data_IF_426981012472
#
_entry.id   IF_426981012472
#
_cell.length_a   1.000
_cell.length_b   1.000
_cell.length_c   1.000
_cell.angle_alpha   90.00
_cell.angle_beta   90.00
_cell.angle_gamma   90.00
#
_symmetry.space_group_name_H-M   'P 1'
#
loop_
_entity.id
_entity.type
_entity.pdbx_description
1 polymer ?
#
# COMPACT_ATOMS: atom_id res chain seq x y z
N UNK A 1 -0.46 -54.78 59.74
CA UNK A 1 0.59 -54.62 59.55
C UNK A 1 1.24 -54.70 58.05
N UNK A 2 0.79 -53.37 57.43
CA UNK A 2 1.28 -53.95 55.67
C UNK A 2 2.74 -53.47 55.52
N UNK A 3 3.19 -54.30 54.73
CA UNK A 3 4.61 -54.25 54.87
C UNK A 3 4.93 -53.20 53.38
N UNK A 4 5.89 -52.09 53.84
CA UNK A 4 6.27 -51.69 52.63
C UNK A 4 7.66 -52.68 52.13
N UNK A 5 7.89 -52.45 50.50
CA UNK A 5 8.83 -52.53 49.98
C UNK A 5 9.14 -52.10 48.54
N UNK A 6 9.61 -51.17 47.88
CA UNK A 6 9.69 -50.31 46.92
C UNK A 6 10.25 -51.38 45.61
N UNK A 7 10.25 -50.85 44.79
CA UNK A 7 10.66 -51.64 43.38
C UNK A 7 10.92 -50.18 42.26
N UNK A 8 12.00 -50.05 42.10
CA UNK A 8 12.53 -48.59 41.41
C UNK A 8 12.14 -48.93 40.15
N UNK A 9 11.76 -47.97 39.60
CA UNK A 9 11.61 -47.90 37.98
C UNK A 9 12.35 -47.46 37.41
N UNK A 10 12.34 -48.34 36.25
CA UNK A 10 13.41 -47.90 34.87
C UNK A 10 12.72 -47.45 33.51
N UNK A 11 12.25 -46.34 33.89
CA UNK A 11 11.54 -45.83 32.34
C UNK A 11 13.02 -45.98 31.18
N UNK A 12 13.46 -46.62 30.44
CA UNK A 12 14.15 -46.59 29.22
C UNK A 12 13.66 -45.65 28.56
N UNK A 13 14.07 -44.00 28.27
CA UNK A 13 13.85 -42.91 27.34
C UNK A 13 14.54 -43.79 25.89
N UNK A 14 13.89 -43.94 25.20
CA UNK A 14 14.38 -43.74 23.95
C UNK A 14 14.15 -42.49 23.50
N UNK A 15 15.71 -41.74 23.42
CA UNK A 15 15.61 -40.68 22.29
C UNK A 15 15.70 -40.67 20.82
N UNK A 16 14.25 -40.21 20.32
CA UNK A 16 14.52 -40.08 19.05
C UNK A 16 14.63 -38.82 18.77
N UNK A 17 16.10 -38.75 17.79
CA UNK A 17 16.73 -37.55 17.52
C UNK A 17 15.92 -37.36 16.31
N UNK A 18 15.00 -36.66 15.91
CA UNK A 18 14.51 -35.73 14.82
C UNK A 18 15.50 -35.17 14.01
N UNK A 19 16.09 -36.29 13.26
CA UNK A 19 17.17 -35.15 11.77
C UNK A 19 15.77 -34.05 11.44
N UNK A 20 15.79 -33.08 12.06
CA UNK A 20 15.46 -31.95 11.14
C UNK A 20 16.11 -31.47 9.80
N UNK A 21 15.43 -31.95 8.36
CA UNK A 21 16.06 -31.92 7.30
C UNK A 21 15.82 -30.21 6.98
N UNK A 22 16.85 -29.05 7.46
CA UNK A 22 16.89 -28.08 6.79
C UNK A 22 16.78 -28.13 4.95
N UNK A 23 15.22 -27.44 4.98
CA UNK A 23 14.71 -27.09 3.68
C UNK A 23 15.35 -26.76 2.85
N UNK A 24 16.29 -27.16 1.67
CA UNK A 24 16.70 -26.21 0.70
C UNK A 24 16.54 -24.36 0.62
N UNK A 25 16.78 -23.62 0.58
CA UNK A 25 16.78 -22.17 0.26
C UNK A 25 16.28 -22.16 -0.93
N UNK A 26 15.60 -22.32 -1.93
CA UNK A 26 15.24 -21.79 -2.94
C UNK A 26 16.24 -20.75 -4.07
N UNK A 27 17.09 -21.61 -4.98
CA UNK A 27 17.86 -20.47 -5.27
C UNK A 27 17.21 -19.97 -6.84
N UNK A 28 17.13 -18.69 -7.36
CA UNK A 28 16.75 -17.96 -8.25
C UNK A 28 17.84 -17.37 -8.97
N UNK A 29 18.02 -17.32 -10.03
CA UNK A 29 19.28 -16.82 -11.03
C UNK A 29 18.21 -15.23 -11.85
N UNK A 30 18.85 -14.64 -11.78
CA UNK A 30 18.76 -12.91 -12.47
C UNK A 30 19.97 -12.34 -13.08
N UNK A 31 20.07 -12.11 -14.12
CA UNK A 31 20.77 -11.51 -15.30
C UNK A 31 20.36 -10.08 -15.36
N UNK A 32 20.94 -9.18 -15.09
CA UNK A 32 21.13 -8.36 -15.26
C UNK A 32 22.07 -7.30 -16.00
N UNK A 33 21.02 -6.76 -17.02
CA UNK A 33 22.14 -6.12 -18.67
C UNK A 33 21.89 -4.58 -18.33
N UNK A 34 22.45 -3.72 -19.29
CA UNK A 34 22.09 -2.39 -19.67
C UNK A 34 20.77 -2.08 -19.67
N UNK A 35 19.70 -2.91 -20.43
CA UNK A 35 18.30 -2.53 -20.66
C UNK A 35 17.46 -2.94 -19.63
N UNK A 36 17.52 -4.27 -19.20
CA UNK A 36 16.50 -5.39 -18.61
C UNK A 36 16.96 -6.34 -17.62
N UNK A 37 16.18 -6.75 -16.66
CA UNK A 37 16.83 -8.36 -16.34
C UNK A 37 16.29 -9.31 -17.11
N UNK A 38 16.52 -10.77 -17.03
CA UNK A 38 16.56 -11.98 -17.79
C UNK A 38 16.16 -13.03 -16.27
N UNK A 39 15.23 -13.79 -16.24
CA UNK A 39 14.34 -13.03 -16.74
C UNK A 39 13.08 -11.60 -16.39
N UNK A 40 12.17 -11.00 -17.16
CA UNK A 40 11.76 -10.00 -16.54
C UNK A 40 10.36 -10.67 -15.85
N UNK A 41 9.91 -11.96 -15.61
CA UNK A 41 8.91 -12.42 -14.68
C UNK A 41 9.19 -13.72 -13.92
N UNK A 42 9.31 -13.64 -12.77
CA UNK A 42 9.85 -14.46 -11.58
C UNK A 42 8.35 -15.03 -10.68
N UNK A 43 8.61 -16.35 -11.26
CA UNK A 43 7.76 -16.62 -9.95
C UNK A 43 8.42 -17.62 -9.02
N UNK A 44 8.07 -17.76 -7.60
CA UNK A 44 9.08 -18.12 -6.82
C UNK A 44 7.69 -18.48 -5.35
N UNK A 45 7.74 -19.48 -4.26
CA UNK A 45 7.28 -19.87 -3.11
C UNK A 45 7.28 -18.70 -2.52
N UNK A 46 6.29 -18.84 -1.32
CA UNK A 46 6.69 -17.78 -0.16
C UNK A 46 7.50 -18.40 0.70
N UNK A 47 7.94 -17.58 1.34
CA UNK A 47 9.18 -17.88 2.46
C UNK A 47 10.37 -17.25 2.03
N UNK A 48 11.38 -17.82 2.58
CA UNK A 48 12.81 -17.81 2.37
C UNK A 48 13.36 -18.14 0.94
N UNK A 49 13.67 -16.85 0.06
CA UNK A 49 14.27 -17.47 -1.39
C UNK A 49 15.75 -16.70 -1.24
N UNK A 50 16.62 -17.22 -2.04
CA UNK A 50 17.70 -16.58 -2.50
C UNK A 50 17.77 -16.17 -4.05
N UNK A 51 18.25 -14.85 -4.29
CA UNK A 51 18.44 -14.36 -5.48
C UNK A 51 20.10 -14.61 -6.11
N UNK A 52 20.30 -14.88 -7.03
CA UNK A 52 21.71 -14.91 -7.49
C UNK A 52 21.80 -13.92 -8.28
N UNK A 53 22.48 -12.69 -8.31
CA UNK A 53 22.26 -11.46 -9.48
C UNK A 53 23.62 -11.47 -9.96
N UNK A 54 23.29 -11.74 -11.47
CA UNK A 54 25.11 -11.92 -12.15
C UNK A 54 24.63 -10.21 -13.13
N UNK A 55 25.61 -9.10 -12.96
CA UNK A 55 25.22 -8.55 -13.65
C UNK A 55 26.40 -8.73 -15.16
N UNK A 56 25.61 -8.08 -15.94
CA UNK A 56 26.25 -8.49 -17.37
C UNK A 56 26.16 -7.02 -18.48
N UNK A 57 26.10 -6.02 -17.57
CA UNK A 57 26.16 -4.62 -18.30
C UNK A 57 27.58 -4.51 -18.12
N UNK A 58 27.96 -3.52 -18.73
CA UNK A 58 29.31 -2.53 -18.98
C UNK A 58 29.76 -1.81 -17.64
N UNK A 59 28.74 -1.59 -16.69
CA UNK A 59 28.91 -0.55 -15.39
C UNK A 59 28.22 -1.23 -14.20
N UNK A 60 29.16 -0.88 -12.94
CA UNK A 60 28.09 -1.17 -11.81
C UNK A 60 26.86 -0.62 -11.34
N UNK A 61 25.35 -1.93 -11.59
CA UNK A 61 24.59 -1.70 -11.11
C UNK A 61 23.85 -2.77 -9.71
N UNK A 62 22.48 -2.50 -9.81
CA UNK A 62 21.85 -2.82 -9.24
C UNK A 62 20.40 -3.39 -9.58
N UNK A 63 19.58 -4.49 -8.25
CA UNK A 63 18.23 -5.20 -8.72
C UNK A 63 17.67 -4.96 -7.13
N UNK A 64 16.68 -4.49 -7.54
CA UNK A 64 15.60 -4.54 -6.25
C UNK A 64 14.74 -4.75 -6.77
N UNK A 65 13.94 -5.66 -5.30
CA UNK A 65 12.77 -6.35 -5.46
C UNK A 65 11.94 -4.71 -4.53
N UNK A 66 10.58 -4.18 -5.43
CA UNK A 66 9.61 -3.42 -4.85
C UNK A 66 8.47 -4.00 -4.63
N UNK A 67 7.90 -3.24 -3.24
CA UNK A 67 6.12 -3.14 -3.62
C UNK A 67 5.53 -1.66 -3.25
N UNK A 68 5.09 -1.49 -4.51
CA UNK A 68 4.95 -0.20 -4.73
C UNK A 68 5.79 0.58 -5.20
N UNK A 69 5.82 1.95 -3.64
CA UNK A 69 7.44 2.72 -3.78
C UNK A 69 8.28 2.42 -2.70
N UNK A 70 7.89 1.01 -2.15
CA UNK A 70 8.94 0.56 -1.02
C UNK A 70 9.83 -0.66 -1.72
N UNK A 71 11.28 -0.17 -1.70
CA UNK A 71 12.24 -1.09 -1.35
C UNK A 71 11.97 -2.33 -0.33
N UNK A 72 11.73 -3.18 -0.95
CA UNK A 72 12.02 -4.94 0.18
C UNK A 72 12.92 -5.39 0.29
N UNK A 73 13.86 -5.16 -0.97
CA UNK A 73 15.18 -5.60 -0.22
C UNK A 73 16.02 -5.27 -2.24
N UNK A 74 17.54 -5.30 -1.82
CA UNK A 74 18.46 -4.59 -2.90
C UNK A 74 19.53 -4.96 -2.66
N UNK A 75 20.26 -5.47 -4.23
CA UNK A 75 21.56 -5.62 -3.96
C UNK A 75 22.26 -4.34 -5.16
N UNK A 76 23.36 -3.68 -4.21
CA UNK A 76 23.68 -2.41 -5.30
C UNK A 76 24.76 -2.80 -5.42
N UNK A 77 25.44 -2.19 -6.69
CA UNK A 77 26.93 -1.96 -7.09
C UNK A 77 27.57 -3.16 -7.37
N UNK A 78 26.76 -4.20 -7.90
CA UNK A 78 26.95 -4.93 -8.60
C UNK A 78 28.10 -4.70 -9.56
N UNK A 79 29.50 -5.05 -9.58
CA UNK A 79 30.36 -4.94 -10.59
C UNK A 79 30.12 -5.42 -11.53
N UNK A 80 30.86 -5.15 -13.41
CA UNK A 80 30.07 -5.77 -14.08
C UNK A 80 31.29 -7.22 -14.35
N UNK A 81 30.22 -8.26 -14.81
CA UNK A 81 30.61 -9.86 -14.56
C UNK A 81 30.82 -10.32 -13.64
N UNK A 82 30.39 -9.52 -12.40
CA UNK A 82 30.33 -9.97 -10.93
C UNK A 82 28.60 -10.72 -10.70
N UNK A 83 28.72 -11.33 -9.58
CA UNK A 83 27.37 -11.89 -9.18
C UNK A 83 27.01 -11.51 -7.83
N UNK A 84 26.14 -11.15 -7.01
CA UNK A 84 25.86 -11.20 -5.78
C UNK A 84 24.82 -11.92 -5.26
N UNK A 85 24.72 -12.25 -4.00
CA UNK A 85 23.57 -13.41 -3.64
C UNK A 85 22.57 -12.41 -2.59
N UNK A 86 21.25 -12.81 -2.49
CA UNK A 86 20.58 -11.94 -1.89
C UNK A 86 19.47 -13.10 -1.23
N UNK A 87 19.19 -13.33 0.06
CA UNK A 87 18.48 -13.93 0.31
C UNK A 87 17.54 -13.32 1.32
N UNK A 88 15.90 -13.19 0.84
CA UNK A 88 14.86 -12.83 1.54
C UNK A 88 13.58 -13.84 1.94
N UNK A 89 13.20 -13.01 2.85
CA UNK A 89 11.68 -13.92 3.07
C UNK A 89 10.63 -13.27 2.89
N UNK A 90 10.03 -13.08 1.13
CA UNK A 90 9.00 -13.07 0.57
C UNK A 90 7.57 -13.79 0.80
N UNK A 91 6.62 -12.67 1.11
CA UNK A 91 5.13 -13.04 1.74
C UNK A 91 4.37 -13.44 -0.10
N UNK A 92 3.59 -13.93 0.22
CA UNK A 92 2.72 -14.30 -0.98
C UNK A 92 2.30 -12.78 -1.56
N UNK A 93 2.33 -13.26 -3.21
CA UNK A 93 1.66 -11.61 -3.47
C UNK A 93 2.37 -10.72 -4.37
N UNK A 94 1.91 -10.09 -5.31
CA UNK A 94 2.79 -9.54 -6.93
C UNK A 94 3.50 -8.14 -6.37
N UNK A 95 4.85 -8.50 -7.04
CA UNK A 95 6.27 -7.30 -6.33
C UNK A 95 6.60 -6.82 -7.86
N UNK A 96 7.32 -5.86 -8.10
CA UNK A 96 7.96 -5.35 -9.06
C UNK A 96 9.33 -5.70 -8.70
N UNK A 97 10.05 -5.53 -9.73
CA UNK A 97 11.59 -5.59 -9.97
C UNK A 97 12.09 -4.56 -10.79
N UNK A 98 13.22 -3.93 -10.04
CA UNK A 98 14.06 -2.92 -10.93
C UNK A 98 15.24 -3.24 -11.25
N UNK A 99 15.40 -2.82 -12.55
CA UNK A 99 16.80 -3.45 -13.33
C UNK A 99 17.83 -2.82 -13.80
N UNK A 100 18.78 -2.63 -12.81
CA UNK A 100 20.06 -1.86 -13.28
C UNK A 100 19.40 -0.19 -13.05
N UNK A 101 19.09 0.25 -14.19
CA UNK A 101 18.92 1.56 -14.41
C UNK A 101 17.44 2.00 -14.17
N UNK A 102 16.94 2.78 -13.36
CA UNK A 102 15.58 2.95 -12.83
C UNK A 102 14.72 3.50 -14.46
N UNK A 103 15.02 3.53 -15.40
CA UNK A 103 14.69 4.08 -16.47
C UNK A 103 14.15 3.13 -17.11
N UNK A 104 15.19 1.72 -16.74
CA UNK A 104 14.13 0.64 -17.32
C UNK A 104 13.77 0.35 -17.32
N UNK A 105 12.39 -1.01 -17.62
CA UNK A 105 11.69 -1.29 -17.75
C UNK A 105 11.39 -2.26 -16.28
N UNK A 106 10.02 -2.03 -15.46
CA UNK A 106 9.88 -3.17 -14.28
C UNK A 106 9.65 -4.28 -14.67
N UNK A 107 10.55 -4.97 -14.46
CA UNK A 107 9.92 -6.87 -13.98
C UNK A 107 8.72 -7.51 -13.35
N UNK A 108 8.01 -8.30 -13.10
CA UNK A 108 7.34 -8.49 -12.16
C UNK A 108 7.95 -9.55 -11.15
N UNK A 109 7.63 -10.23 -9.96
CA UNK A 109 7.64 -11.16 -9.33
C UNK A 109 6.66 -11.81 -8.44
N UNK A 110 5.78 -13.29 -8.68
CA UNK A 110 4.79 -13.66 -8.31
C UNK A 110 5.40 -14.75 -7.54
N UNK A 111 5.00 -14.04 -6.08
CA UNK A 111 5.72 -14.99 -4.68
C UNK A 111 4.14 -16.31 -4.53
N UNK A 112 4.32 -17.16 -4.86
CA UNK A 112 2.82 -18.51 -4.32
C UNK A 112 3.12 -18.98 -2.81
N UNK A 113 1.29 -18.93 -2.80
CA UNK A 113 1.28 -19.20 -0.87
C UNK A 113 1.57 -20.81 -1.04
N UNK A 114 2.08 -21.51 0.05
CA UNK A 114 2.27 -22.35 0.37
C UNK A 114 1.11 -23.12 1.19
N UNK A 115 0.58 -21.90 2.15
CA UNK A 115 -0.69 -22.42 2.62
C UNK A 115 -1.55 -21.39 3.35
N UNK A 116 -3.28 -21.86 3.09
CA UNK A 116 -4.11 -20.65 3.93
C UNK A 116 -3.89 -20.38 5.03
N UNK A 117 -2.49 -19.79 5.68
CA UNK A 117 -2.43 -19.13 7.27
C UNK A 117 -3.66 -17.53 6.60
N UNK A 118 -3.88 -17.55 7.87
CA UNK A 118 -5.11 -15.93 7.69
C UNK A 118 -3.99 -14.70 7.53
N UNK A 119 -4.06 -14.13 6.80
CA UNK A 119 -2.55 -13.24 6.33
C UNK A 119 -2.59 -12.14 7.65
N UNK A 120 -1.73 -11.54 8.15
CA UNK A 120 -1.40 -11.19 9.54
C UNK A 120 -1.01 -9.80 9.04
N UNK A 121 -1.71 -8.85 8.75
CA UNK A 121 -1.83 -7.29 8.86
C UNK A 121 -0.46 -6.89 9.53
N UNK A 122 0.48 -6.52 8.42
CA UNK A 122 1.70 -5.93 9.07
C UNK A 122 1.99 -4.34 8.78
N UNK A 123 3.00 -3.51 9.34
CA UNK A 123 3.38 -1.85 9.95
C UNK A 123 3.30 -1.84 8.66
N UNK A 124 4.31 -2.52 7.70
CA UNK A 124 4.46 -2.42 6.22
C UNK A 124 3.47 -1.96 5.15
N UNK A 125 2.35 -2.90 5.64
CA UNK A 125 1.34 -2.46 4.57
C UNK A 125 0.88 -1.65 4.60
N UNK A 126 0.41 -1.24 6.27
CA UNK A 126 0.09 0.13 6.66
C UNK A 126 0.50 1.22 5.69
N UNK A 127 2.28 1.30 6.29
CA UNK A 127 3.08 2.19 5.41
C UNK A 127 3.22 2.39 3.86
N UNK A 128 2.99 1.40 3.08
CA UNK A 128 3.12 1.28 1.75
C UNK A 128 1.33 2.14 0.91
N UNK A 129 0.57 1.73 1.72
CA UNK A 129 -0.64 2.36 1.50
C UNK A 129 -0.71 3.64 1.54
N UNK A 130 -0.60 4.26 2.88
CA UNK A 130 -0.12 5.36 3.12
C UNK A 130 0.76 6.13 2.28
N UNK A 131 2.11 5.88 2.01
CA UNK A 131 3.39 6.59 1.31
C UNK A 131 2.54 6.28 -0.39
N UNK A 132 1.84 5.35 -1.01
CA UNK A 132 1.09 5.69 -2.29
C UNK A 132 0.16 6.49 -2.12
N UNK A 133 -0.88 6.28 -0.74
CA UNK A 133 -1.68 7.72 -0.87
C UNK A 133 -1.44 9.41 -0.87
N UNK A 134 -0.73 9.07 -0.03
CA UNK A 134 0.37 10.69 -0.11
C UNK A 134 1.21 10.91 -1.19
N UNK A 135 1.87 9.99 -1.80
CA UNK A 135 2.49 10.51 -3.57
C UNK A 135 1.45 10.63 -4.12
N UNK A 136 0.15 10.17 -3.88
CA UNK A 136 -0.73 10.78 -5.10
C UNK A 136 -1.37 12.30 -4.75
N UNK A 137 -1.41 12.67 -3.37
CA UNK A 137 -2.27 13.77 -2.64
C UNK A 137 -0.83 15.19 -3.48
N UNK A 138 0.61 14.56 -3.34
CA UNK A 138 1.31 15.58 -3.54
C UNK A 138 1.53 15.70 -4.91
N UNK A 139 1.13 14.57 -6.20
CA UNK A 139 1.05 14.66 -7.34
C UNK A 139 0.07 15.57 -7.76
N UNK A 140 -1.33 15.53 -7.17
CA UNK A 140 -2.84 16.35 -7.56
C UNK A 140 -2.30 17.86 -6.91
N UNK A 141 -1.75 17.89 -5.77
CA UNK A 141 -1.12 19.02 -5.43
C UNK A 141 -0.37 20.02 -6.32
N UNK A 142 0.64 19.82 -6.84
CA UNK A 142 1.84 19.85 -7.73
C UNK A 142 0.71 20.14 -9.48
N UNK A 143 -0.29 19.17 -9.64
CA UNK A 143 -1.38 20.28 -10.56
C UNK A 143 -1.79 21.38 -10.24
N UNK A 144 -2.40 21.11 -9.54
CA UNK A 144 -3.50 22.22 -8.44
C UNK A 144 -2.48 23.66 -8.53
N UNK A 145 -1.45 23.17 -8.34
CA UNK A 145 -0.29 24.43 -7.90
C UNK A 145 0.03 24.93 -9.12
N UNK A 146 0.33 24.52 -10.41
CA UNK A 146 0.64 24.77 -11.53
C UNK A 146 -0.45 25.26 -12.49
N UNK A 147 -1.65 24.87 -11.88
CA UNK A 147 -3.03 25.03 -12.49
C UNK A 147 -3.60 26.42 -11.72
N UNK A 148 -2.63 26.89 -11.26
CA UNK A 148 -3.12 28.42 -9.98
C UNK A 148 -2.21 29.16 -10.43
N UNK A 149 -1.37 29.07 -11.47
CA UNK A 149 -0.10 30.35 -12.08
C UNK A 149 -1.57 31.50 -12.73
N UNK A 150 -2.62 30.30 -13.97
CA UNK A 150 -3.29 30.89 -14.47
C UNK A 150 -4.62 31.18 -13.73
N UNK A 151 -4.87 31.17 -13.14
CA UNK A 151 -6.76 31.10 -11.84
C UNK A 151 -7.50 32.40 -12.18
N UNK A 152 -8.24 32.46 -12.93
CA UNK A 152 -9.14 33.42 -13.20
C UNK A 152 -10.27 33.83 -12.25
N UNK A 153 -10.57 34.66 -11.49
CA UNK A 153 -11.87 33.98 -10.75
C UNK A 153 -13.20 33.81 -11.19
N UNK A 154 -13.26 34.60 -12.44
CA UNK A 154 -14.42 35.20 -12.96
C UNK A 154 -14.69 33.65 -14.15
N UNK A 155 -13.49 32.63 -14.22
CA UNK A 155 -13.60 31.69 -14.99
C UNK A 155 -12.36 30.65 -15.02
N UNK A 156 -12.93 29.75 -13.51
CA UNK A 156 -12.81 28.58 -13.24
C UNK A 156 -12.78 27.33 -13.80
N UNK A 157 -11.84 27.06 -14.80
CA UNK A 157 -12.19 25.62 -15.26
C UNK A 157 -12.32 24.29 -14.99
N UNK A 158 -12.81 23.40 -15.50
CA UNK A 158 -13.53 22.48 -14.81
C UNK A 158 -12.25 21.19 -13.88
N UNK A 159 -11.09 21.52 -14.70
CA UNK A 159 -9.82 20.68 -14.11
C UNK A 159 -9.49 21.23 -13.05
N UNK A 160 -9.75 22.50 -12.89
CA UNK A 160 -9.00 23.08 -11.85
C UNK A 160 -10.16 23.21 -10.44
N UNK A 161 -11.13 23.28 -11.18
CA UNK A 161 -12.37 22.71 -9.99
C UNK A 161 -11.88 21.65 -9.03
N UNK A 162 -12.10 20.29 -9.59
CA UNK A 162 -11.76 19.33 -9.55
C UNK A 162 -10.62 18.71 -8.67
N UNK A 163 -9.36 19.61 -9.22
CA UNK A 163 -8.00 19.31 -8.37
C UNK A 163 -8.50 19.82 -6.84
N UNK A 164 -8.90 20.93 -7.03
CA UNK A 164 -9.26 21.95 -5.81
C UNK A 164 -10.06 20.72 -5.02
N UNK A 165 -11.63 20.41 -4.79
CA UNK A 165 -12.04 19.79 -4.37
C UNK A 165 -11.70 18.35 -3.95
N UNK A 166 -10.86 17.39 -4.64
CA UNK A 166 -10.13 16.24 -4.71
C UNK A 166 -9.05 16.52 -3.08
N UNK A 167 -8.49 17.74 -3.12
CA UNK A 167 -7.31 18.24 -2.25
C UNK A 167 -8.33 18.87 -1.11
N UNK A 168 -8.81 19.26 -1.21
CA UNK A 168 -9.78 19.98 0.04
C UNK A 168 -10.24 18.84 0.76
N UNK A 169 -10.73 17.92 0.37
CA UNK A 169 -11.95 16.72 0.99
C UNK A 169 -10.72 16.04 1.97
N UNK A 170 -9.73 15.94 1.36
CA UNK A 170 -8.25 15.27 1.95
C UNK A 170 -7.27 16.11 3.11
N UNK A 171 -7.80 17.12 3.11
CA UNK A 171 -6.61 18.22 3.38
C UNK A 171 -7.07 17.78 5.17
N UNK A 172 -7.77 17.78 6.14
CA UNK A 172 -8.04 17.22 7.18
C UNK A 172 -8.22 16.00 7.76
N UNK A 173 -7.22 14.98 6.69
CA UNK A 173 -6.65 13.76 6.85
C UNK A 173 -5.04 13.83 7.48
N UNK A 174 -4.73 14.77 7.38
CA UNK A 174 -3.23 14.81 7.66
C UNK A 174 -3.08 15.92 9.39
N UNK A 175 -3.95 16.59 9.05
CA UNK A 175 -4.42 16.82 11.10
C UNK A 175 -6.16 17.01 11.16
N UNK A 176 -6.08 17.63 12.74
CA UNK A 176 -7.70 17.87 12.77
C UNK A 176 -7.86 18.65 12.16
N UNK A 177 -9.27 19.04 11.42
CA UNK A 177 -9.58 20.02 10.50
C UNK A 177 -10.00 21.04 10.99
N UNK A 178 -9.29 22.27 10.54
CA UNK A 178 -9.41 23.75 11.16
C UNK A 178 -10.16 24.17 9.91
N UNK A 179 -11.11 24.91 10.24
CA UNK A 179 -12.35 26.20 9.32
C UNK A 179 -11.21 26.57 8.07
N UNK A 180 -10.51 26.83 8.32
CA UNK A 180 -9.44 26.86 7.00
C UNK A 180 -9.17 25.80 5.89
N UNK A 181 -9.24 24.47 6.12
CA UNK A 181 -9.57 23.31 5.49
C UNK A 181 -10.21 23.46 4.60
N UNK A 182 -11.55 23.95 4.20
CA UNK A 182 -12.84 24.32 4.10
C UNK A 182 -13.25 25.34 3.29
N UNK A 183 -12.22 26.67 3.20
CA UNK A 183 -12.65 27.73 2.51
C UNK A 183 -12.88 27.65 0.99
N UNK A 184 -13.95 28.50 0.49
CA UNK A 184 -14.84 28.63 -1.06
C UNK A 184 -13.58 29.04 -1.84
N UNK A 185 -13.56 27.69 -2.93
CA UNK A 185 -13.05 27.76 -4.00
C UNK A 185 -12.95 29.09 -4.69
N UNK A 186 -13.86 30.18 -4.52
CA UNK A 186 -14.25 31.50 -5.32
C UNK A 186 -13.76 32.44 -4.22
N UNK A 187 -13.12 32.12 -2.96
CA UNK A 187 -12.43 33.24 -1.82
C UNK A 187 -11.29 33.66 -2.25
N UNK A 188 -10.98 34.70 -1.29
CA UNK A 188 -9.98 35.88 -1.69
C UNK A 188 -8.75 35.18 -1.49
N UNK A 189 -8.37 34.35 -0.16
CA UNK A 189 -7.34 33.73 0.21
C UNK A 189 -6.69 32.56 -0.50
N UNK A 190 -7.78 32.02 -1.48
CA UNK A 190 -7.78 30.78 -2.37
C UNK A 190 -5.99 30.10 -2.57
N UNK A 191 -5.51 31.07 -3.01
CA UNK A 191 -3.70 31.11 -3.48
C UNK A 191 -2.88 30.55 -2.18
N UNK A 192 -3.07 31.04 -1.03
CA UNK A 192 -2.78 30.77 -0.11
C UNK A 192 -3.17 29.79 0.53
N UNK A 193 -4.34 29.11 0.42
CA UNK A 193 -4.77 28.05 0.89
C UNK A 193 -4.40 26.57 -0.02
N UNK A 194 -4.46 27.11 -1.33
CA UNK A 194 -3.71 25.75 -2.50
C UNK A 194 -2.03 25.68 -2.05
N UNK A 195 -1.01 26.74 -1.47
CA UNK A 195 0.46 27.03 -1.20
C UNK A 195 0.13 26.14 0.60
N UNK A 196 -0.63 26.01 1.21
CA UNK A 196 -0.78 26.12 2.83
C UNK A 196 -1.17 24.06 2.65
N UNK A 197 -2.15 23.93 1.62
CA UNK A 197 -2.25 21.93 1.54
C UNK A 197 -0.94 21.44 0.68
N UNK A 198 -0.02 22.38 -0.01
CA UNK A 198 0.64 22.25 -0.65
C UNK A 198 2.44 21.63 0.11
N UNK A 199 1.88 22.29 1.64
CA UNK A 199 2.81 22.21 2.60
C UNK A 199 2.60 21.37 3.51
N UNK A 200 1.17 21.04 3.68
CA UNK A 200 0.49 19.61 4.43
C UNK A 200 0.85 18.57 3.92
N UNK A 201 0.55 18.36 2.49
CA UNK A 201 0.77 17.33 2.42
C UNK A 201 2.01 16.71 2.02
N UNK A 202 3.11 17.46 1.68
CA UNK A 202 4.57 17.05 2.12
C UNK A 202 5.35 17.42 2.99
N UNK A 203 4.87 17.84 4.01
CA UNK A 203 5.42 17.99 5.68
C UNK A 203 5.07 17.12 6.03
N UNK A 204 3.41 17.24 6.47
CA UNK A 204 2.88 15.62 7.60
C UNK A 204 2.71 14.71 7.17
N UNK A 205 3.32 13.93 8.16
CA UNK A 205 2.70 12.22 7.96
C UNK A 205 1.14 11.79 7.44
N UNK A 206 1.12 11.36 6.87
CA UNK A 206 -0.59 10.43 6.55
C UNK A 206 -0.37 9.07 7.49
N UNK A 207 -1.84 9.16 8.33
CA UNK A 207 -1.80 7.48 8.99
C UNK A 207 -3.34 7.44 8.46
N UNK A 208 -2.89 6.24 8.05
CA UNK A 208 -4.51 5.17 7.15
C UNK A 208 -5.95 5.59 8.14
N UNK A 209 -5.39 5.27 9.80
CA UNK A 209 -6.58 5.49 10.27
C UNK A 209 -7.14 6.72 10.11
N UNK A 210 -6.40 8.08 10.08
CA UNK A 210 -6.78 9.44 9.86
C UNK A 210 -7.44 9.56 8.49
N UNK A 211 -6.93 8.51 7.69
CA UNK A 211 -7.62 8.90 6.15
C UNK A 211 -9.00 8.34 6.09
N UNK A 212 -8.91 6.85 6.61
CA UNK A 212 -10.27 5.88 6.79
C UNK A 212 -11.66 6.78 7.62
N UNK A 213 -10.93 7.61 9.10
CA UNK A 213 -11.69 8.67 9.41
C UNK A 213 -12.23 10.08 8.45
N UNK A 214 -11.34 10.38 8.04
CA UNK A 214 -11.96 11.53 7.59
C UNK A 214 -12.59 10.87 5.97
N UNK A 215 -12.75 10.05 5.40
CA UNK A 215 -13.32 9.21 3.93
C UNK A 215 -14.76 8.84 5.11
N UNK A 216 -14.70 8.22 6.59
CA UNK A 216 -16.12 8.30 6.94
C UNK A 216 -16.76 8.88 7.57
N UNK A 217 -16.27 10.21 7.78
CA UNK A 217 -16.86 11.43 8.32
C UNK A 217 -17.52 12.29 6.91
N UNK A 218 -16.86 11.92 6.07
CA UNK A 218 -17.06 12.68 4.49
C UNK A 218 -18.55 12.06 3.68
N UNK A 219 -18.35 10.50 4.12
CA UNK A 219 -19.47 9.91 3.77
C UNK A 219 -20.81 10.18 4.58
N UNK A 220 -20.20 10.20 5.93
CA UNK A 220 -21.41 11.39 6.91
C UNK A 220 -22.29 12.01 6.84
N UNK A 221 -21.79 13.23 5.92
CA UNK A 221 -22.66 14.00 5.49
C UNK A 221 -23.86 13.89 4.61
N UNK A 222 -25.14 14.62 5.18
CA UNK A 222 -26.23 14.54 4.64
C UNK A 222 -26.36 15.36 3.17
N UNK A 223 -25.58 16.27 2.93
CA UNK A 223 -25.78 16.33 1.56
C UNK A 223 -24.50 16.98 1.22
N UNK A 224 -23.90 16.86 0.00
CA UNK A 224 -22.81 17.04 -0.55
C UNK A 224 -23.18 17.61 -2.18
N UNK A 225 -22.11 18.54 -2.22
CA UNK A 225 -22.83 19.29 -3.48
C UNK A 225 -22.00 18.20 -4.60
N UNK A 226 -22.52 18.53 -6.06
CA UNK A 226 -21.90 17.62 -7.46
C UNK A 226 -20.16 17.39 -7.32
N UNK A 227 -19.79 18.50 -7.16
CA UNK A 227 -18.27 18.79 -7.24
C UNK A 227 -17.74 17.87 -5.61
N UNK A 228 -17.71 17.99 -4.79
CA UNK A 228 -17.65 17.27 -3.69
C UNK A 228 -17.72 15.73 -3.78
N UNK A 229 -19.28 15.45 -4.49
CA UNK A 229 -19.48 14.07 -4.64
C UNK A 229 -18.36 13.38 -5.41
N UNK A 230 -18.19 14.04 -6.84
CA UNK A 230 -16.72 13.90 -7.06
C UNK A 230 -16.01 13.40 -7.34
N UNK A 231 -15.13 14.89 -6.46
CA UNK A 231 -13.89 14.52 -5.79
C UNK A 231 -13.53 13.29 -4.49
N UNK A 232 -15.45 13.21 -3.63
CA UNK A 232 -14.84 12.06 -2.85
C UNK A 232 -15.18 10.61 -3.66
N UNK A 233 -15.47 10.54 -4.49
CA UNK A 233 -15.47 9.11 -5.51
C UNK A 233 -14.22 8.88 -5.75
N UNK A 234 -13.49 9.73 -6.53
CA UNK A 234 -11.70 9.95 -7.13
C UNK A 234 -11.26 9.64 -6.08
N UNK A 235 -11.03 10.18 -4.96
CA UNK A 235 -10.11 9.94 -3.72
C UNK A 235 -10.42 8.64 -2.96
N UNK A 236 -11.76 8.42 -3.09
CA UNK A 236 -11.99 6.93 -2.15
C UNK A 236 -11.64 5.75 -3.50
N UNK A 237 -12.02 5.36 -4.86
CA UNK A 237 -11.33 4.82 -5.85
C UNK A 237 -10.12 4.95 -5.43
N UNK A 238 -9.18 5.86 -5.35
CA UNK A 238 -7.84 5.31 -5.04
C UNK A 238 -7.73 4.79 -4.04
N UNK A 239 -8.32 5.09 -2.71
CA UNK A 239 -7.49 4.56 -1.40
C UNK A 239 -8.55 3.08 -1.84
N UNK A 240 -9.38 2.69 -2.38
CA UNK A 240 -9.88 1.16 -2.72
C UNK A 240 -9.20 0.28 -3.32
N UNK A 241 -8.47 0.80 -4.22
CA UNK A 241 -7.27 0.19 -4.94
C UNK A 241 -6.31 -0.22 -4.53
N UNK A 242 -5.94 0.60 -3.50
CA UNK A 242 -4.67 0.50 -3.18
C UNK A 242 -5.02 -0.65 -1.51
N UNK A 243 -6.28 -0.88 -1.57
CA UNK A 243 -6.07 -1.73 -0.28
C UNK A 243 -6.67 -2.88 -0.37
N UNK A 244 -7.39 -3.22 -2.06
CA UNK A 244 -7.81 -4.13 -2.50
C UNK A 244 -6.84 -5.68 -2.62
N UNK A 245 -5.72 -5.17 -2.70
CA UNK A 245 -4.70 -6.84 -2.97
C UNK A 245 -4.41 -6.72 -1.42
N UNK A 246 -4.35 -6.13 -0.46
CA UNK A 246 -4.54 -6.58 1.01
C UNK A 246 -5.47 -7.31 1.50
N UNK A 247 -6.65 -6.77 0.83
CA UNK A 247 -8.01 -7.31 1.63
C UNK A 247 -8.33 -8.49 0.94
N UNK A 248 -7.95 -8.39 -0.16
CA UNK A 248 -8.00 -9.94 -1.29
C UNK A 248 -7.68 -11.02 -0.53
N UNK A 249 -6.62 -10.97 0.19
CA UNK A 249 -5.00 -11.68 1.18
C UNK A 249 -5.68 -12.12 2.37
N UNK A 250 -6.40 -11.05 3.41
CA UNK A 250 -6.66 -11.15 4.72
C UNK A 250 -8.45 -11.38 4.94
N UNK A 251 -9.00 -10.82 3.89
CA UNK A 251 -10.38 -10.56 4.36
C UNK A 251 -11.45 -10.73 2.51
N UNK A 252 -11.05 -11.66 1.82
CA UNK A 252 -12.01 -11.60 0.30
C UNK A 252 -12.90 -11.37 0.40
N UNK A 253 -14.24 -11.61 1.40
CA UNK A 253 -15.69 -11.06 1.46
C UNK A 253 -15.68 -9.67 1.70
N UNK A 254 -14.78 -8.73 2.54
CA UNK A 254 -14.84 -7.72 2.50
C UNK A 254 -14.03 -7.05 1.31
N UNK A 255 -13.27 -7.78 1.02
CA UNK A 255 -12.73 -6.62 -0.64
C UNK A 255 -14.23 -6.62 -1.10
N UNK A 256 -14.24 -7.81 -1.67
CA UNK A 256 -15.44 -7.75 -3.03
C UNK A 256 -16.57 -7.36 -2.27
N UNK A 257 -17.18 -7.00 -0.91
CA UNK A 257 -17.89 -5.92 -0.23
C UNK A 257 -18.09 -4.62 -0.94
N UNK A 258 -16.58 -4.36 -0.36
CA UNK A 258 -16.49 -2.94 -0.08
C UNK A 258 -16.54 -2.48 -1.83
N UNK A 259 -15.57 -2.94 -2.80
CA UNK A 259 -15.64 -2.79 -4.05
C UNK A 259 -17.19 -2.90 -4.69
N UNK A 260 -17.68 -4.03 -4.29
CA UNK A 260 -19.53 -3.86 -4.94
C UNK A 260 -19.94 -2.38 -4.41
N UNK A 261 -20.37 -2.25 -2.99
CA UNK A 261 -21.10 -1.30 -2.55
C UNK A 261 -20.40 0.30 -2.97
N UNK A 262 -18.97 0.44 -2.91
CA UNK A 262 -18.92 1.48 -3.94
C UNK A 262 -18.99 1.82 -5.38
N UNK A 263 -19.16 1.10 -5.99
CA UNK A 263 -19.79 0.95 -7.64
C UNK A 263 -20.97 1.07 -7.86
N UNK A 264 -21.96 0.59 -6.74
CA UNK A 264 -23.44 0.74 -6.77
C UNK A 264 -23.53 2.27 -6.38
N UNK A 265 -22.43 3.02 -5.01
CA UNK A 265 -22.51 4.49 -4.96
C UNK A 265 -22.10 5.19 -5.80
N UNK A 266 -21.44 4.54 -6.28
CA UNK A 266 -21.13 5.86 -7.54
C UNK A 266 -21.80 5.75 -8.54
N UNK A 267 -22.69 4.53 -9.15
CA UNK A 267 -23.56 4.96 -10.22
C UNK A 267 -25.08 5.42 -9.29
N UNK A 268 -25.55 5.44 -8.18
CA UNK A 268 -26.75 5.91 -7.37
C UNK A 268 -26.14 6.41 -6.26
N UNK A 269 -25.92 7.74 -5.72
CA UNK A 269 -25.69 8.43 -4.62
C UNK A 269 -26.86 8.54 -3.24
N UNK A 270 -27.51 7.60 -3.66
CA UNK A 270 -28.95 7.65 -2.32
C UNK A 270 -28.05 7.36 -0.76
N UNK A 271 -28.61 7.80 -0.03
CA UNK A 271 -28.09 8.40 1.05
C UNK A 271 -27.80 6.77 1.78
N UNK A 272 -29.13 5.77 1.32
CA UNK A 272 -28.83 4.70 1.82
C UNK A 272 -27.31 3.72 1.18
N UNK A 273 -27.03 3.69 0.15
CA UNK A 273 -25.44 3.79 -0.66
C UNK A 273 -24.46 4.18 0.05
N UNK A 274 -24.32 5.33 0.27
CA UNK A 274 -23.62 6.04 0.85
C UNK A 274 -23.49 5.34 2.14
N UNK A 275 -24.54 5.50 2.88
CA UNK A 275 -24.18 4.71 4.58
C UNK A 275 -23.88 3.43 4.45
N UNK A 276 -24.13 2.79 3.68
CA UNK A 276 -23.77 0.94 3.26
C UNK A 276 -22.25 0.93 2.81
N UNK A 277 -21.65 1.66 2.00
CA UNK A 277 -20.19 2.50 1.64
C UNK A 277 -19.41 2.52 2.70
N UNK A 278 -20.36 3.41 4.21
CA UNK A 278 -19.56 3.81 4.95
C UNK A 278 -19.63 2.81 6.23
N UNK A 279 -20.56 1.75 6.52
CA UNK A 279 -20.41 0.64 7.13
C UNK A 279 -19.14 0.18 6.61
N UNK A 280 -18.80 -0.61 5.40
CA UNK A 280 -17.61 -0.91 5.08
C UNK A 280 -16.42 -0.50 5.11
N UNK A 281 -16.18 0.70 4.85
CA UNK A 281 -15.33 1.69 5.27
C UNK A 281 -14.53 1.39 7.28
N UNK A 282 -15.99 1.21 7.75
CA UNK A 282 -15.53 1.20 8.98
C UNK A 282 -15.14 -0.30 9.65
N UNK A 283 -15.64 -1.32 9.26
CA UNK A 283 -15.09 -2.67 8.98
C UNK A 283 -13.72 -2.33 8.62
N UNK A 284 -13.77 -1.99 7.45
CA UNK A 284 -11.58 -2.20 7.10
C UNK A 284 -10.94 -1.16 8.04
N UNK A 285 -11.56 0.07 8.56
CA UNK A 285 -10.50 0.65 9.86
C UNK A 285 -10.44 -0.40 11.23
N UNK A 286 -11.33 -1.04 11.45
CA UNK A 286 -11.51 -1.87 12.74
C UNK A 286 -10.40 -2.83 12.08
N UNK A 287 -10.37 -3.39 11.13
CA UNK A 287 -9.99 -4.75 10.50
C UNK A 287 -7.97 -3.72 10.62
N UNK A 288 -7.93 -2.65 10.27
CA UNK A 288 -6.27 -2.28 10.21
C UNK A 288 -6.39 -1.74 11.61
N UNK A 289 -6.62 -1.50 12.44
CA UNK A 289 -6.78 -1.43 14.11
C UNK A 289 -6.45 -2.54 15.22
N UNK A 290 -6.89 -3.64 14.30
CA UNK A 290 -6.80 -4.60 15.42
C UNK A 290 -5.23 -5.54 14.56
N UNK A 291 -4.48 -4.66 13.80
CA UNK A 291 -3.59 -5.52 13.27
C UNK A 291 -2.39 -4.65 13.93
N UNK A 292 -2.79 -4.27 15.36
CA UNK A 292 -1.39 -3.61 16.01
C UNK A 292 -1.26 -4.02 17.21
N UNK A 293 -1.91 -5.31 17.45
CA UNK A 293 -1.57 -6.39 18.98
C UNK A 293 -0.90 -7.26 18.78
#
# INVERSE_FOLDING_TARGET
MKLWNQALSLFSGCLISALAYAAEIPQIKVTVTDKQCEPMQLTVPAGQVRFVITNKSMRALEWEILNGVMVVAERENIAPGFYQKMTVDLEPGTYETTCGLLTNPHGSLVVQSHHHNPYQLKVQDKIRITAEYKFFLIQLSRQLDKAADNWNRASINPAQRTLYYQLQTLAGAFQRADDRDLADMAGKDRLSQIKAWTQLFRGQTLHLGMLLSRFEALLGQQTLNHDHQQAIQTNLNKLIELVKPLLDKADPDLSEKLAKDFSVWQSDDTQNNQQRLRQDLQKLHLFIDQGES
#
